data_IF_765554340606
#
_entry.id   IF_765554340606
#
_cell.length_a   1.000
_cell.length_b   1.000
_cell.length_c   1.000
_cell.angle_alpha   90.00
_cell.angle_beta   90.00
_cell.angle_gamma   90.00
#
_symmetry.space_group_name_H-M   'P 1'
#
loop_
_entity.id
_entity.type
_entity.pdbx_description
1 polymer ?
#
# COMPACT_ATOMS: atom_id res chain seq x y z
N UNK A 1 1.10 5.52 -10.07
CA UNK A 1 0.05 5.06 -9.02
C UNK A 1 -0.22 3.69 -10.02
N UNK A 2 0.46 2.78 -8.58
CA UNK A 2 0.34 1.33 -9.06
C UNK A 2 -0.56 1.00 -7.66
N UNK A 3 -2.00 0.13 -8.14
CA UNK A 3 -2.56 -0.29 -7.44
C UNK A 3 -2.22 -2.23 -7.85
N UNK A 4 -1.45 -3.02 -6.96
CA UNK A 4 -1.00 -4.39 -7.29
C UNK A 4 -1.88 -4.94 -6.52
N UNK A 5 -2.54 -6.03 -7.09
CA UNK A 5 -3.56 -7.01 -6.69
C UNK A 5 -2.79 -8.22 -6.27
N UNK A 6 -2.22 -9.31 -5.67
CA UNK A 6 -1.88 -10.29 -5.55
C UNK A 6 -2.41 -11.06 -5.46
N UNK A 7 -3.30 -11.47 -6.67
CA UNK A 7 -4.27 -12.82 -6.50
C UNK A 7 -3.93 -13.53 -5.75
N UNK A 8 -4.73 -14.58 -5.26
CA UNK A 8 -5.16 -15.91 -4.79
C UNK A 8 -6.58 -16.26 -4.96
N UNK A 9 -7.30 -17.21 -4.08
CA UNK A 9 -8.74 -17.18 -3.72
C UNK A 9 -8.94 -15.99 -3.29
N UNK A 10 -10.80 -15.92 -3.20
CA UNK A 10 -11.24 -14.66 -2.60
C UNK A 10 -10.79 -14.30 -1.35
N UNK A 11 -10.07 -15.05 -0.42
CA UNK A 11 -9.61 -15.17 1.18
C UNK A 11 -8.55 -14.64 0.92
N UNK A 12 -7.37 -15.42 -0.13
CA UNK A 12 -6.36 -15.02 -0.01
C UNK A 12 -5.04 -14.09 -0.50
N UNK A 13 -6.70 -12.92 -0.68
CA UNK A 13 -5.54 -11.41 -1.59
C UNK A 13 -4.37 -10.54 -0.61
N UNK A 14 -3.81 -10.24 -1.15
CA UNK A 14 -3.19 -8.97 -0.91
C UNK A 14 -3.26 -7.45 -1.46
N UNK A 15 -3.37 -6.44 -1.00
CA UNK A 15 -3.39 -5.18 -1.65
C UNK A 15 -2.01 -3.79 -1.29
N UNK A 16 -1.14 -4.02 -2.36
CA UNK A 16 -0.11 -3.08 -2.12
C UNK A 16 -0.91 -1.62 -3.07
N UNK A 17 -0.54 -0.61 -2.20
CA UNK A 17 -0.90 0.76 -2.43
C UNK A 17 0.55 1.54 -2.70
N UNK A 18 0.41 1.67 -3.84
CA UNK A 18 1.66 2.89 -4.49
C UNK A 18 0.90 4.07 -4.78
N UNK A 19 2.05 5.16 -3.81
CA UNK A 19 1.70 6.66 -4.81
C UNK A 19 2.56 7.69 -5.25
N UNK A 20 3.29 8.17 -5.56
CA UNK A 20 3.60 9.21 -5.99
C UNK A 20 3.13 10.29 -4.59
N UNK A 21 3.87 11.28 -3.71
CA UNK A 21 3.73 12.66 -4.09
C UNK A 21 3.48 13.54 -4.52
N UNK A 22 2.32 14.65 -4.33
CA UNK A 22 1.37 15.36 -4.96
C UNK A 22 1.01 16.09 -3.63
N UNK A 23 1.66 16.98 -3.71
CA UNK A 23 1.12 18.60 -2.86
C UNK A 23 1.10 17.91 -0.60
N UNK A 24 1.96 16.97 -1.11
CA UNK A 24 2.34 16.36 0.95
C UNK A 24 1.39 15.35 0.69
N UNK A 25 0.50 14.39 -0.25
CA UNK A 25 -0.24 13.26 -0.68
C UNK A 25 -0.21 12.76 -1.67
N UNK A 26 -1.34 11.51 -1.42
CA UNK A 26 -1.32 11.09 -2.64
C UNK A 26 -1.56 11.06 -4.03
N UNK A 27 -1.73 10.83 -5.31
CA UNK A 27 -2.38 11.45 -6.32
C UNK A 27 -3.69 11.27 -6.17
N UNK A 28 -3.92 12.81 -6.88
CA UNK A 28 -5.96 12.60 -7.11
C UNK A 28 -6.39 11.49 -7.83
N UNK A 29 -6.14 10.77 -8.62
CA UNK A 29 -6.61 9.24 -8.99
C UNK A 29 -6.71 8.14 -7.94
N UNK A 30 -5.99 8.50 -6.87
CA UNK A 30 -5.58 7.20 -6.24
C UNK A 30 -6.70 7.53 -4.81
N UNK A 31 -6.69 8.86 -4.40
CA UNK A 31 -7.94 9.51 -3.52
C UNK A 31 -8.98 9.37 -3.80
N UNK A 32 -9.41 9.46 -5.17
CA UNK A 32 -10.86 8.97 -6.08
C UNK A 32 -11.25 7.20 -5.37
N UNK A 33 -9.87 6.37 -5.99
CA UNK A 33 -10.38 5.23 -5.62
C UNK A 33 -10.05 4.73 -4.59
N UNK A 34 -9.61 5.44 -3.17
CA UNK A 34 -9.73 5.30 -2.03
C UNK A 34 -11.11 5.35 -1.13
N UNK A 35 -11.68 6.82 -1.86
CA UNK A 35 -12.46 7.51 -1.50
C UNK A 35 -13.76 6.14 -1.68
N UNK A 36 -13.62 5.95 -3.30
CA UNK A 36 -15.11 5.09 -3.86
C UNK A 36 -15.16 3.46 -3.35
N UNK A 37 -13.66 3.35 -2.73
CA UNK A 37 -13.68 2.10 -2.01
C UNK A 37 -14.29 1.90 -0.48
N UNK A 38 -13.92 2.98 -0.28
CA UNK A 38 -14.49 3.11 1.53
C UNK A 38 -15.84 2.91 1.20
N UNK A 39 -16.92 4.12 0.26
CA UNK A 39 -18.29 4.35 0.65
C UNK A 39 -18.78 2.55 0.20
N UNK A 40 -18.04 1.71 -0.94
CA UNK A 40 -18.49 0.66 -1.25
C UNK A 40 -18.54 -0.60 -0.03
N UNK A 41 -17.20 -0.33 0.58
CA UNK A 41 -16.78 -1.18 2.36
C UNK A 41 -18.17 -0.78 2.97
N UNK A 42 -18.64 0.81 3.04
CA UNK A 42 -19.47 0.91 3.80
C UNK A 42 -21.02 0.39 3.91
N UNK A 43 -21.00 0.76 2.48
CA UNK A 43 -22.62 -0.25 1.83
C UNK A 43 -22.50 -1.17 1.91
N UNK A 44 -21.36 -2.49 1.98
CA UNK A 44 -21.19 -4.01 2.49
C UNK A 44 -21.15 -4.20 3.74
N UNK A 45 -20.71 -3.61 4.77
CA UNK A 45 -20.38 -3.82 6.01
C UNK A 45 -20.07 -6.08 6.09
N UNK A 46 -21.49 -5.92 6.59
CA UNK A 46 -21.97 -7.52 6.34
C UNK A 46 -21.22 -8.52 5.90
N UNK A 47 -21.07 -7.84 4.61
CA UNK A 47 -19.58 -8.96 3.59
C UNK A 47 -18.27 -9.07 3.67
N UNK A 48 -17.77 -7.73 4.37
CA UNK A 48 -16.41 -7.63 5.11
C UNK A 48 -15.48 -7.52 4.20
N UNK A 49 -15.69 -7.18 3.60
CA UNK A 49 -15.13 -7.04 1.85
C UNK A 49 -13.58 -7.25 1.57
N UNK A 50 -13.00 -6.36 3.00
CA UNK A 50 -11.42 -6.16 2.94
C UNK A 50 -11.00 -6.42 4.15
N UNK A 51 -11.84 -6.76 5.15
CA UNK A 51 -11.30 -7.52 6.10
C UNK A 51 -10.51 -8.44 6.52
N UNK A 52 -9.48 -8.45 7.14
CA UNK A 52 -8.21 -9.53 7.30
C UNK A 52 -7.40 -9.94 5.65
N UNK A 53 -7.63 -8.78 5.03
CA UNK A 53 -6.88 -9.26 3.68
C UNK A 53 -5.62 -8.07 4.36
N UNK A 54 -4.37 -8.41 3.29
CA UNK A 54 -2.91 -8.06 3.34
C UNK A 54 -2.97 -6.91 2.49
N UNK A 55 -2.25 -5.77 3.52
CA UNK A 55 -2.10 -4.31 3.26
C UNK A 55 -0.80 -3.85 3.52
N UNK A 56 0.08 -3.37 2.40
CA UNK A 56 1.46 -2.59 2.05
C UNK A 56 1.11 -1.25 1.41
N UNK A 57 1.79 0.02 1.92
CA UNK A 57 2.20 0.57 1.47
C UNK A 57 2.98 1.54 1.17
N UNK A 58 3.18 1.90 -0.16
CA UNK A 58 4.39 2.85 -0.44
C UNK A 58 4.61 4.20 -1.20
N UNK A 59 5.23 5.03 -0.43
CA UNK A 59 5.35 6.32 -1.03
C UNK A 59 6.49 6.63 -1.53
N UNK A 60 6.48 7.05 -2.95
CA UNK A 60 7.12 8.01 -3.72
C UNK A 60 7.51 9.39 -3.74
N UNK A 61 8.52 9.91 -3.29
CA UNK A 61 8.59 11.09 -3.46
C UNK A 61 9.99 12.05 -3.68
N UNK A 62 10.11 13.48 -3.91
CA UNK A 62 11.20 14.11 -4.83
C UNK A 62 12.29 14.52 -3.52
N UNK A 63 11.42 14.88 -2.49
CA UNK A 63 12.17 15.41 -1.45
C UNK A 63 11.36 15.47 -0.05
N UNK A 64 10.15 15.85 -0.23
CA UNK A 64 8.93 15.72 1.05
C UNK A 64 7.35 15.83 0.94
N UNK A 65 6.89 15.15 1.97
CA UNK A 65 5.70 15.08 2.36
C UNK A 65 5.19 13.32 2.06
N UNK A 66 6.25 12.72 2.17
CA UNK A 66 6.13 11.25 1.87
C UNK A 66 6.16 10.60 2.95
N UNK A 67 5.95 11.19 4.32
CA UNK A 67 5.14 10.51 5.17
C UNK A 67 4.05 10.81 5.59
N UNK A 68 3.27 11.81 5.57
CA UNK A 68 1.88 12.49 5.21
C UNK A 68 1.62 11.81 4.31
N UNK A 69 1.43 11.43 2.74
CA UNK A 69 1.52 10.54 1.81
C UNK A 69 1.45 8.86 2.39
N UNK A 70 2.11 8.63 2.93
CA UNK A 70 2.43 7.16 3.35
C UNK A 70 1.06 6.74 4.59
N UNK A 71 0.87 8.00 5.46
CA UNK A 71 -0.27 7.84 6.77
C UNK A 71 -1.69 7.92 5.69
N UNK A 72 -1.87 8.99 4.75
CA UNK A 72 -3.23 8.51 3.75
C UNK A 72 -3.27 7.43 3.77
N UNK A 73 -2.27 6.89 3.16
CA UNK A 73 -2.28 5.04 2.45
C UNK A 73 -2.60 3.90 3.31
N UNK A 74 -2.07 4.08 5.09
CA UNK A 74 -1.57 2.87 5.83
C UNK A 74 -3.17 3.69 6.45
N UNK A 75 -3.77 5.02 6.97
CA UNK A 75 -4.96 4.98 6.98
C UNK A 75 -6.15 4.41 6.87
N UNK A 76 -6.20 4.13 5.40
CA UNK A 76 -7.04 3.28 4.34
C UNK A 76 -7.06 2.03 4.75
N UNK A 77 -5.91 1.21 5.10
CA UNK A 77 -5.55 -0.16 5.65
C UNK A 77 -6.74 -0.37 7.26
N UNK A 78 -6.07 0.96 7.88
CA UNK A 78 -6.55 0.75 9.50
C UNK A 78 -8.36 0.90 9.34
N UNK A 79 -9.10 1.64 8.68
CA UNK A 79 -10.32 2.18 8.58
C UNK A 79 -11.03 0.62 8.11
N UNK A 80 -10.39 -0.03 7.11
CA UNK A 80 -11.00 -1.01 6.35
C UNK A 80 -10.72 -2.52 6.88
N UNK A 81 -10.31 -2.94 8.38
CA UNK A 81 -9.90 -3.69 8.98
C UNK A 81 -8.60 -4.69 8.20
N UNK A 82 -7.74 -4.38 7.80
CA UNK A 82 -6.62 -4.93 6.98
C UNK A 82 -5.40 -5.38 7.73
N UNK A 83 -4.87 -6.29 7.72
CA UNK A 83 -3.35 -6.60 8.37
C UNK A 83 -2.47 -5.61 7.62
N UNK A 84 -1.75 -4.65 8.00
CA UNK A 84 -0.49 -4.21 7.69
C UNK A 84 0.94 -4.49 7.80
N UNK A 85 1.50 -4.64 6.21
CA UNK A 85 2.68 -5.43 6.11
C UNK A 85 3.42 -3.87 6.49
N UNK A 86 4.52 -4.03 7.50
CA UNK A 86 5.78 -3.16 7.54
C UNK A 86 7.41 -3.90 6.71
N UNK A 87 8.58 -2.97 7.04
CA UNK A 87 9.40 -3.05 6.07
C UNK A 87 10.76 -3.15 7.32
N UNK A 88 11.94 -2.93 6.68
CA UNK A 88 13.10 -2.55 7.35
C UNK A 88 12.76 -0.91 7.82
N UNK A 89 12.21 -0.29 6.94
CA UNK A 89 12.69 1.16 7.32
C UNK A 89 10.55 1.51 6.72
N UNK A 90 10.63 2.99 7.21
CA UNK A 90 9.25 3.58 6.46
C UNK A 90 9.21 3.36 5.12
N UNK A 91 8.24 2.83 4.44
CA UNK A 91 8.16 2.67 2.85
C UNK A 91 7.65 3.75 2.04
N UNK A 92 9.12 4.32 1.80
CA UNK A 92 8.86 5.21 1.31
C UNK A 92 11.06 5.49 0.01
N UNK A 93 10.36 5.81 -1.11
CA UNK A 93 11.26 5.87 -1.73
C UNK A 93 11.47 7.19 -2.48
N UNK A 94 12.67 7.76 -3.20
CA UNK A 94 13.07 8.97 -3.75
C UNK A 94 13.53 8.75 -4.95
N UNK A 95 12.90 9.90 -5.80
CA UNK A 95 13.05 9.88 -7.48
C UNK A 95 12.41 11.36 -7.80
N UNK A 96 13.22 12.27 -8.69
CA UNK A 96 12.39 13.00 -9.25
C UNK A 96 11.41 12.56 -10.68
N UNK A 97 12.48 12.45 -11.41
CA UNK A 97 11.98 11.77 -12.74
C UNK A 97 11.93 10.60 -13.02
N UNK A 98 11.03 9.65 -14.04
CA UNK A 98 10.84 8.43 -14.35
C UNK A 98 12.38 7.25 -14.34
N UNK A 99 12.39 6.38 -13.17
CA UNK A 99 13.52 5.65 -13.47
C UNK A 99 14.67 6.27 -12.26
N UNK A 100 14.31 7.80 -11.38
CA UNK A 100 15.47 8.15 -10.35
C UNK A 100 15.77 7.55 -9.31
N UNK A 101 13.81 6.79 -9.27
CA UNK A 101 14.40 5.67 -7.93
C UNK A 101 15.43 4.63 -7.75
N UNK A 102 15.51 3.80 -9.00
CA UNK A 102 16.82 3.73 -9.28
C UNK A 102 17.85 3.17 -8.46
N UNK A 103 18.09 4.57 -8.24
CA UNK A 103 19.32 5.36 -7.39
C UNK A 103 19.15 5.49 -6.13
N UNK A 104 17.92 5.19 -5.70
CA UNK A 104 17.96 5.05 -4.31
C UNK A 104 17.92 3.81 -3.66
N UNK A 105 18.71 3.24 -3.27
CA UNK A 105 18.93 1.97 -2.74
C UNK A 105 18.42 1.47 -1.66
N UNK A 106 18.24 2.52 -0.76
CA UNK A 106 17.38 2.71 0.76
C UNK A 106 16.28 2.23 0.47
N UNK A 107 15.73 3.14 -0.31
CA UNK A 107 13.95 2.56 -0.95
C UNK A 107 13.94 1.70 -1.34
N UNK A 108 14.78 1.27 -2.28
CA UNK A 108 14.64 0.18 -2.88
C UNK A 108 14.64 -1.37 -2.40
N UNK A 109 15.94 -1.25 -1.37
CA UNK A 109 15.66 -2.32 -0.57
C UNK A 109 14.37 -2.37 0.31
N UNK A 110 14.13 -1.36 1.27
CA UNK A 110 12.98 -0.87 2.08
C UNK A 110 11.65 -1.46 0.92
N UNK A 111 11.28 -1.23 0.01
CA UNK A 111 10.10 -1.57 -1.02
C UNK A 111 10.49 -3.55 -1.17
N UNK A 112 11.89 -3.59 -1.37
CA UNK A 112 12.00 -5.31 -1.76
C UNK A 112 11.53 -5.98 -0.40
N UNK A 113 11.86 -5.42 0.60
CA UNK A 113 11.60 -6.01 2.03
C UNK A 113 10.08 -6.37 2.53
N UNK A 114 9.35 -5.26 1.97
CA UNK A 114 8.47 -4.92 1.55
C UNK A 114 7.28 -5.97 1.53
N UNK A 115 7.76 -6.12 0.00
CA UNK A 115 6.90 -7.11 -0.60
C UNK A 115 7.32 -8.89 -0.13
N UNK A 116 9.22 -9.43 0.02
CA UNK A 116 9.08 -10.24 1.06
C UNK A 116 7.86 -10.49 2.02
N UNK A 117 7.96 -9.74 2.69
CA UNK A 117 7.17 -9.73 4.09
C UNK A 117 5.65 -9.60 4.05
N UNK A 118 5.06 -9.29 3.17
CA UNK A 118 4.04 -9.40 2.23
C UNK A 118 3.69 -10.90 1.91
N UNK A 119 4.50 -11.32 1.28
CA UNK A 119 4.83 -12.77 0.73
C UNK A 119 4.94 -13.64 1.86
N UNK A 120 5.61 -13.67 2.90
CA UNK A 120 5.44 -14.35 3.53
C UNK A 120 4.32 -14.58 4.69
N UNK A 121 4.00 -13.20 5.02
CA UNK A 121 2.56 -12.72 5.73
C UNK A 121 1.37 -13.87 4.86
N UNK A 122 1.57 -13.17 3.89
CA UNK A 122 0.16 -14.14 2.63
C UNK A 122 0.40 -15.68 2.89
N UNK A 123 1.42 -16.42 2.89
CA UNK A 123 1.82 -17.59 2.73
C UNK A 123 1.74 -17.78 4.25
N UNK A 124 1.56 -17.43 5.44
CA UNK A 124 1.35 -17.80 6.43
C UNK A 124 0.18 -17.50 7.37
N UNK A 125 -1.19 -17.21 6.36
CA UNK A 125 -2.15 -16.96 6.64
C UNK A 125 -3.13 -17.86 6.11
N UNK A 126 -2.63 -18.06 4.68
CA UNK A 126 -3.51 -18.65 3.53
C UNK A 126 -2.69 -20.09 2.82
N UNK A 127 -1.53 -20.37 3.50
CA UNK A 127 -0.91 -21.88 3.25
C UNK A 127 -1.70 -22.73 3.53
N UNK A 128 -2.54 -23.68 2.34
CA UNK A 128 -3.30 -24.58 2.68
C UNK A 128 -2.95 -26.22 1.72
#
# INVERSE_FOLDING_TARGET
MKILAINGSARKDGIILASPVYSGNVSANLQTILERIGVICDMNKESQLLSRKVGAALAVARRGGALNTLDTLVNFFLIQDMYLVGSTYWPIAYGQMPGDVMNDDEGIATAQRLGENMQHLLTKLFAS
#
